data_IF_925814589470
#
_entry.id   IF_925814589470
#
_cell.length_a   1.000
_cell.length_b   1.000
_cell.length_c   1.000
_cell.angle_alpha   90.00
_cell.angle_beta   90.00
_cell.angle_gamma   90.00
#
_symmetry.space_group_name_H-M   'P 1'
#
loop_
_entity.id
_entity.type
_entity.pdbx_description
1 polymer ?
#
# COMPACT_ATOMS: atom_id res chain seq x y z
N UNK A 1 12.82 -15.71 -34.80
CA UNK A 1 12.88 -13.45 -35.19
C UNK A 1 11.93 -13.01 -34.54
N UNK A 2 11.22 -13.17 -33.48
CA UNK A 2 10.34 -12.19 -32.72
C UNK A 2 10.51 -11.08 -32.58
N UNK A 3 10.16 -10.08 -33.53
CA UNK A 3 10.20 -8.58 -33.64
C UNK A 3 9.02 -8.46 -32.75
N UNK A 4 9.11 -8.29 -31.50
CA UNK A 4 8.13 -7.53 -30.82
C UNK A 4 8.19 -6.04 -30.85
N UNK A 5 7.50 -5.82 -32.32
CA UNK A 5 6.80 -4.70 -32.66
C UNK A 5 5.92 -4.04 -31.55
N UNK A 6 5.92 -3.21 -30.38
CA UNK A 6 4.66 -3.07 -29.35
C UNK A 6 4.27 -2.18 -30.15
N UNK A 7 2.94 -2.23 -30.28
CA UNK A 7 1.84 -1.87 -31.14
C UNK A 7 1.42 -0.42 -30.14
N UNK A 8 1.57 -0.38 -28.88
CA UNK A 8 1.00 0.72 -27.89
C UNK A 8 1.76 1.40 -27.71
N UNK A 9 1.71 3.00 -27.48
CA UNK A 9 2.43 4.16 -27.66
C UNK A 9 3.17 3.74 -25.66
N UNK A 10 4.31 4.27 -25.91
CA UNK A 10 5.23 3.77 -24.56
C UNK A 10 5.33 5.26 -23.85
N UNK A 11 5.21 4.84 -22.82
CA UNK A 11 5.03 6.60 -22.32
C UNK A 11 6.93 6.99 -22.17
N UNK A 12 6.98 7.86 -22.54
CA UNK A 12 8.68 8.70 -22.69
C UNK A 12 8.71 9.06 -21.08
N UNK A 13 10.10 9.14 -21.16
CA UNK A 13 10.62 9.82 -20.04
C UNK A 13 12.06 10.48 -20.21
N UNK A 14 12.77 11.11 -19.15
CA UNK A 14 14.11 11.66 -19.34
C UNK A 14 15.03 10.95 -18.36
N UNK A 15 16.23 10.21 -18.80
CA UNK A 15 17.39 10.01 -17.51
C UNK A 15 18.60 10.71 -17.87
N UNK A 16 19.24 11.58 -16.60
CA UNK A 16 20.52 12.03 -17.21
C UNK A 16 21.68 10.91 -17.15
N UNK A 17 22.32 11.58 -17.98
CA UNK A 17 23.46 10.11 -18.52
C UNK A 17 24.32 11.54 -18.91
N UNK A 18 25.58 10.88 -18.42
CA UNK A 18 26.88 11.98 -18.21
C UNK A 18 26.67 13.36 -19.24
N UNK A 19 25.80 14.19 -17.53
CA UNK A 19 25.24 15.67 -17.62
C UNK A 19 24.34 15.59 -18.77
N UNK A 20 23.97 14.66 -19.33
CA UNK A 20 22.88 15.16 -20.97
C UNK A 20 21.43 14.16 -20.66
N UNK A 21 20.31 14.68 -21.16
CA UNK A 21 18.86 14.12 -20.78
C UNK A 21 19.17 13.59 -21.87
N UNK A 22 18.53 11.73 -22.11
CA UNK A 22 18.55 10.83 -23.14
C UNK A 22 16.94 10.48 -22.65
N UNK A 23 16.29 10.07 -23.92
CA UNK A 23 14.99 9.64 -24.09
C UNK A 23 15.11 8.35 -23.75
N UNK A 24 14.08 7.67 -23.11
CA UNK A 24 14.33 6.50 -22.53
C UNK A 24 12.42 6.24 -22.66
N UNK A 25 12.26 4.78 -22.52
CA UNK A 25 10.79 4.63 -22.78
C UNK A 25 10.76 2.85 -21.72
N UNK A 26 9.54 2.34 -21.38
CA UNK A 26 9.50 1.33 -20.11
C UNK A 26 9.12 0.19 -21.11
N UNK A 27 9.29 -0.42 -21.43
CA UNK A 27 8.72 -1.50 -22.40
C UNK A 27 9.06 -3.05 -21.67
N UNK A 28 7.84 -3.84 -21.22
CA UNK A 28 8.10 -5.24 -20.88
C UNK A 28 8.80 -5.95 -19.48
N UNK A 29 8.96 -4.70 -18.73
CA UNK A 29 9.52 -4.18 -17.80
C UNK A 29 11.52 -3.74 -18.12
N UNK A 30 11.50 -3.75 -18.84
CA UNK A 30 13.02 -3.15 -19.68
C UNK A 30 13.30 -1.69 -20.19
N UNK A 31 13.91 -0.88 -19.52
CA UNK A 31 14.67 0.13 -19.97
C UNK A 31 15.22 0.35 -21.38
N UNK A 32 14.37 0.99 -22.51
CA UNK A 32 14.90 1.43 -23.63
C UNK A 32 15.52 2.90 -23.96
N UNK A 33 16.25 3.52 -24.65
CA UNK A 33 16.79 4.54 -24.77
C UNK A 33 17.20 4.50 -26.71
N UNK A 34 16.37 5.28 -26.96
CA UNK A 34 16.07 6.11 -28.47
C UNK A 34 17.75 6.14 -28.88
N UNK A 35 17.94 5.91 -30.33
CA UNK A 35 19.47 6.04 -30.34
C UNK A 35 19.67 6.82 -31.49
N UNK A 36 18.67 7.18 -31.81
CA UNK A 36 19.20 8.30 -33.54
C UNK A 36 19.19 9.65 -32.58
N UNK A 37 18.75 10.19 -31.03
CA UNK A 37 19.04 11.56 -30.89
C UNK A 37 21.18 11.35 -30.97
N UNK A 38 21.33 10.27 -29.84
CA UNK A 38 22.56 9.73 -29.20
C UNK A 38 23.30 9.73 -30.28
N UNK A 39 23.07 9.15 -31.40
CA UNK A 39 24.15 9.08 -32.70
C UNK A 39 24.51 10.36 -33.50
N UNK A 40 23.52 11.31 -33.56
CA UNK A 40 23.23 12.65 -33.99
C UNK A 40 24.21 13.87 -32.74
N UNK A 41 23.89 13.09 -31.71
CA UNK A 41 24.90 14.01 -30.41
C UNK A 41 26.32 13.85 -30.84
N UNK A 42 26.60 13.12 -31.38
CA UNK A 42 28.12 11.85 -30.81
C UNK A 42 28.62 13.16 -32.41
N UNK A 43 27.88 13.38 -33.77
CA UNK A 43 28.47 13.60 -34.88
C UNK A 43 28.50 12.56 -35.73
N UNK A 44 27.58 11.40 -35.84
CA UNK A 44 28.12 10.23 -36.69
C UNK A 44 27.08 10.08 -37.19
N UNK A 45 26.99 9.58 -38.45
CA UNK A 45 26.08 9.21 -39.27
C UNK A 45 25.13 8.60 -38.61
N UNK A 46 23.54 8.90 -38.35
CA UNK A 46 22.49 8.07 -38.07
C UNK A 46 22.56 6.73 -38.85
N UNK A 47 22.37 6.79 -40.39
CA UNK A 47 22.42 5.70 -41.18
C UNK A 47 23.25 4.37 -40.99
N UNK A 48 24.48 5.05 -41.13
CA UNK A 48 25.43 4.11 -41.11
C UNK A 48 25.63 3.41 -39.21
N UNK A 49 24.93 4.17 -38.69
CA UNK A 49 24.85 3.02 -36.91
C UNK A 49 23.48 2.57 -36.54
N UNK A 50 22.38 2.93 -37.61
CA UNK A 50 21.27 2.07 -37.71
C UNK A 50 21.77 0.50 -38.14
N UNK A 51 22.14 0.83 -39.38
CA UNK A 51 23.08 -0.74 -40.25
C UNK A 51 23.51 -1.60 -39.34
N UNK A 52 24.56 -0.74 -38.79
CA UNK A 52 25.79 -1.46 -37.34
C UNK A 52 25.30 -2.13 -36.39
N UNK A 53 23.97 -1.68 -35.60
CA UNK A 53 23.35 -2.30 -34.92
C UNK A 53 22.17 -3.12 -35.15
N UNK A 54 21.74 -3.04 -36.72
CA UNK A 54 20.06 -3.80 -37.38
C UNK A 54 21.37 -5.20 -37.85
N UNK A 55 22.98 -4.77 -38.20
CA UNK A 55 23.32 -6.15 -38.09
C UNK A 55 24.09 -7.12 -36.75
N UNK A 56 23.64 -6.32 -36.12
CA UNK A 56 24.56 -7.06 -34.31
C UNK A 56 23.29 -7.07 -33.61
N UNK A 57 21.98 -6.95 -34.31
CA UNK A 57 20.67 -7.33 -33.57
C UNK A 57 20.64 -7.96 -32.23
N UNK A 58 21.42 -9.40 -32.46
CA UNK A 58 21.09 -10.37 -31.57
C UNK A 58 22.85 -10.11 -30.41
N UNK A 59 23.51 -9.14 -30.29
CA UNK A 59 23.96 -8.99 -29.72
C UNK A 59 23.50 -7.37 -28.54
N UNK A 60 22.96 -6.43 -29.20
CA UNK A 60 22.61 -5.49 -28.87
C UNK A 60 21.41 -5.57 -28.45
N UNK A 61 20.27 -6.27 -28.86
CA UNK A 61 18.55 -6.80 -28.95
C UNK A 61 18.20 -5.31 -28.82
N UNK A 62 18.40 -4.51 -30.31
CA UNK A 62 17.62 -3.30 -30.50
C UNK A 62 16.34 -3.69 -31.04
N UNK A 63 15.37 -2.95 -30.89
CA UNK A 63 13.94 -3.13 -30.59
C UNK A 63 13.50 -2.16 -31.93
N UNK A 64 12.13 -1.85 -32.70
CA UNK A 64 11.43 -0.58 -33.02
C UNK A 64 10.64 -0.29 -32.21
N UNK A 65 10.15 0.88 -30.95
CA UNK A 65 8.59 0.74 -30.97
C UNK A 65 8.69 2.58 -31.87
N UNK A 66 7.34 2.41 -31.11
CA UNK A 66 6.55 3.52 -31.37
C UNK A 66 6.62 4.57 -30.44
N UNK A 67 7.80 5.58 -30.38
CA UNK A 67 7.14 6.94 -29.13
C UNK A 67 6.15 8.03 -29.30
N UNK A 68 5.61 8.52 -29.06
CA UNK A 68 4.94 10.03 -28.90
C UNK A 68 6.24 10.96 -28.73
N UNK A 69 6.37 11.29 -29.82
CA UNK A 69 7.23 12.78 -29.65
C UNK A 69 6.38 13.91 -29.46
N UNK A 70 7.84 14.90 -28.65
CA UNK A 70 6.65 15.95 -28.38
C UNK A 70 5.76 17.16 -29.15
N UNK A 71 5.83 16.70 -30.23
CA UNK A 71 4.76 17.79 -31.41
C UNK A 71 3.55 16.31 -31.35
N UNK A 72 3.59 15.48 -30.30
CA UNK A 72 1.97 14.20 -30.62
C UNK A 72 2.19 13.65 -31.37
N UNK A 73 3.34 13.43 -32.16
CA UNK A 73 3.21 12.03 -33.19
C UNK A 73 3.50 11.02 -32.98
N UNK A 74 3.03 9.66 -33.19
CA UNK A 74 4.12 8.68 -33.32
C UNK A 74 4.61 8.50 -34.29
N UNK A 75 6.02 8.35 -33.37
CA UNK A 75 7.57 7.91 -34.63
C UNK A 75 7.81 6.51 -34.28
N UNK A 76 8.16 5.69 -34.90
CA UNK A 76 8.55 4.54 -34.98
C UNK A 76 10.38 4.35 -34.84
N UNK A 77 10.84 4.63 -33.75
CA UNK A 77 12.26 4.54 -33.26
C UNK A 77 12.95 3.15 -32.81
N UNK A 78 14.42 3.42 -33.66
CA UNK A 78 14.85 2.03 -33.06
C UNK A 78 15.81 2.35 -31.74
N UNK A 79 15.22 1.41 -30.70
CA UNK A 79 16.01 1.52 -29.01
C UNK A 79 16.84 0.37 -28.84
N UNK A 80 17.66 0.98 -27.99
CA UNK A 80 18.39 0.01 -27.51
C UNK A 80 18.36 -0.10 -26.18
N UNK A 81 18.09 -1.59 -25.20
CA UNK A 81 18.22 -1.12 -24.03
C UNK A 81 19.07 -0.89 -23.58
N UNK A 82 18.75 0.22 -22.78
CA UNK A 82 19.77 0.93 -21.57
C UNK A 82 20.65 0.30 -20.92
N UNK A 83 20.70 -1.04 -20.25
CA UNK A 83 21.96 -1.89 -20.01
C UNK A 83 22.54 -2.20 -21.02
N UNK A 84 22.49 -2.13 -22.38
CA UNK A 84 23.63 -2.09 -23.44
C UNK A 84 24.17 -0.81 -23.67
N UNK A 85 23.85 0.15 -23.41
CA UNK A 85 24.40 1.58 -23.62
C UNK A 85 25.86 1.66 -23.82
N UNK A 86 26.52 1.61 -22.30
CA UNK A 86 27.61 1.50 -21.76
C UNK A 86 28.30 0.59 -23.00
N UNK A 87 28.03 -0.51 -23.38
CA UNK A 87 28.76 -1.35 -24.23
C UNK A 87 28.62 -1.11 -25.73
N UNK A 88 27.33 -0.54 -26.15
CA UNK A 88 27.41 0.50 -27.65
C UNK A 88 28.50 1.53 -27.50
N UNK A 89 28.48 2.42 -26.38
CA UNK A 89 29.73 3.93 -26.27
C UNK A 89 31.01 3.45 -26.44
N UNK A 90 31.29 2.11 -25.78
CA UNK A 90 32.46 1.55 -25.41
C UNK A 90 33.11 0.97 -26.82
N UNK A 91 32.68 0.92 -27.76
CA UNK A 91 32.43 0.48 -29.48
C UNK A 91 33.02 1.15 -30.26
N UNK A 92 33.08 2.27 -29.94
CA UNK A 92 32.58 4.19 -30.84
C UNK A 92 34.38 4.31 -31.25
N UNK A 93 34.50 4.14 -32.04
CA UNK A 93 35.98 4.60 -32.98
C UNK A 93 35.76 6.04 -32.63
N UNK A 94 37.04 7.05 -31.48
CA UNK A 94 36.61 8.35 -31.20
C UNK A 94 37.06 9.19 -32.73
N UNK A 95 37.86 8.35 -33.47
CA UNK A 95 38.10 9.40 -34.96
C UNK A 95 37.21 9.83 -35.47
N UNK A 96 35.96 9.13 -35.31
CA UNK A 96 34.91 9.23 -36.47
C UNK A 96 33.61 10.28 -35.79
N UNK A 97 34.16 10.49 -34.76
CA UNK A 97 32.92 11.12 -33.64
C UNK A 97 33.63 12.92 -33.72
N UNK A 98 32.48 14.01 -33.51
CA UNK A 98 33.18 15.36 -33.34
C UNK A 98 33.84 15.78 -32.69
N UNK A 99 34.72 16.36 -33.08
CA UNK A 99 36.27 16.66 -32.71
C UNK A 99 35.90 17.26 -30.91
N UNK A 100 34.83 18.13 -30.84
CA UNK A 100 35.41 18.58 -28.95
C UNK A 100 34.22 17.53 -28.18
N UNK A 101 34.39 16.64 -28.63
CA UNK A 101 33.50 15.34 -27.46
C UNK A 101 34.38 14.22 -27.62
N UNK A 102 35.22 14.02 -28.59
CA UNK A 102 36.77 13.19 -28.68
C UNK A 102 36.95 12.58 -27.64
N UNK A 103 37.87 13.90 -26.98
CA UNK A 103 38.38 13.60 -25.63
C UNK A 103 37.52 13.09 -24.40
N UNK A 104 36.34 13.54 -24.32
CA UNK A 104 35.39 13.03 -23.04
C UNK A 104 34.95 11.28 -23.65
N UNK A 105 34.42 11.10 -24.78
CA UNK A 105 34.44 9.93 -24.75
C UNK A 105 35.78 8.61 -24.98
N UNK A 106 37.00 9.49 -25.30
CA UNK A 106 38.26 8.23 -24.68
C UNK A 106 38.27 8.43 -23.07
N UNK A 107 37.68 9.09 -22.48
CA UNK A 107 37.83 9.43 -20.87
C UNK A 107 36.80 8.23 -20.42
N UNK A 108 35.87 8.21 -20.87
CA UNK A 108 34.81 7.67 -21.19
C UNK A 108 34.84 5.92 -21.22
N UNK A 109 35.94 5.33 -22.19
CA UNK A 109 36.20 4.28 -22.43
C UNK A 109 37.53 3.89 -21.56
N UNK A 110 38.38 4.86 -21.23
CA UNK A 110 39.55 4.42 -19.93
C UNK A 110 38.69 4.26 -18.34
N UNK A 111 37.52 5.26 -18.05
CA UNK A 111 36.83 4.68 -16.89
C UNK A 111 36.35 3.56 -17.23
N UNK A 112 35.25 2.92 -18.35
CA UNK A 112 35.24 1.65 -18.54
C UNK A 112 35.96 0.97 -18.27
N UNK A 113 37.33 0.95 -18.75
CA UNK A 113 38.25 -0.11 -18.75
C UNK A 113 38.63 -0.42 -17.06
N UNK A 114 38.67 1.15 -16.03
CA UNK A 114 39.01 0.83 -14.72
C UNK A 114 38.00 0.26 -14.11
N UNK A 115 36.82 0.17 -14.36
CA UNK A 115 35.83 -0.14 -13.71
C UNK A 115 35.31 -1.76 -14.27
N UNK A 116 35.87 -2.17 -15.60
CA UNK A 116 35.87 -3.74 -15.51
C UNK A 116 37.27 -4.30 -14.64
N UNK A 117 37.89 -3.85 -14.68
CA UNK A 117 38.86 -4.09 -13.96
C UNK A 117 39.01 -4.29 -12.69
N UNK A 118 38.81 -3.03 -12.01
CA UNK A 118 38.18 -3.01 -10.87
C UNK A 118 37.58 -4.00 -10.45
N UNK A 119 35.90 -4.60 -11.00
CA UNK A 119 35.10 -5.37 -10.97
C UNK A 119 35.74 -6.96 -10.26
N UNK A 120 36.48 -7.38 -11.77
CA UNK A 120 37.29 -9.15 -11.57
C UNK A 120 38.31 -8.87 -10.77
N UNK A 121 38.87 -7.58 -10.04
CA UNK A 121 39.89 -7.87 -9.87
C UNK A 121 40.03 -7.50 -8.05
N UNK A 122 38.88 -6.72 -7.88
CA UNK A 122 38.43 -6.55 -6.41
C UNK A 122 37.29 -6.60 -5.57
N UNK A 123 36.07 -7.27 -6.77
CA UNK A 123 34.87 -8.09 -6.52
C UNK A 123 33.73 -7.16 -6.19
N UNK A 124 34.37 -5.81 -6.50
CA UNK A 124 33.25 -4.52 -5.55
C UNK A 124 33.66 -3.34 -6.65
N UNK A 125 33.09 -2.39 -7.45
CA UNK A 125 33.32 -1.23 -7.73
C UNK A 125 31.96 -0.19 -7.88
N UNK A 126 32.37 1.12 -6.98
CA UNK A 126 31.40 1.79 -6.41
C UNK A 126 31.78 3.25 -7.88
N UNK A 127 30.28 3.97 -8.23
CA UNK A 127 31.12 4.92 -8.37
C UNK A 127 30.81 6.55 -7.87
N UNK A 128 31.72 7.16 -7.99
CA UNK A 128 32.38 7.98 -6.52
C UNK A 128 30.91 9.59 -7.58
N UNK A 129 30.57 9.53 -8.57
CA UNK A 129 29.87 10.68 -9.09
C UNK A 129 28.45 10.30 -8.09
N UNK A 130 27.84 8.64 -8.20
CA UNK A 130 26.67 8.80 -7.57
C UNK A 130 26.81 8.94 -6.16
N UNK A 131 27.65 8.50 -5.26
CA UNK A 131 28.21 8.56 -4.02
C UNK A 131 27.95 10.28 -3.86
N UNK A 132 28.66 10.73 -4.15
CA UNK A 132 28.44 12.39 -3.99
C UNK A 132 27.05 12.76 -4.33
N UNK A 133 26.10 12.29 -4.37
CA UNK A 133 24.85 12.63 -4.05
C UNK A 133 24.09 12.52 -2.98
N UNK A 134 25.35 11.32 -1.87
CA UNK A 134 25.13 11.34 -0.21
C UNK A 134 26.42 12.34 -0.11
N UNK A 135 26.08 13.49 0.59
CA UNK A 135 27.09 14.57 0.59
C UNK A 135 28.03 14.14 1.91
N UNK A 136 29.22 13.96 1.59
CA UNK A 136 30.31 13.32 2.70
C UNK A 136 29.91 13.78 4.14
N UNK A 137 29.26 13.31 5.07
CA UNK A 137 28.63 13.44 5.96
C UNK A 137 27.40 13.44 6.34
N UNK A 138 26.73 12.91 5.51
CA UNK A 138 25.25 12.55 5.30
C UNK A 138 24.60 11.17 5.39
N UNK A 139 23.22 10.95 6.24
CA UNK A 139 22.80 10.01 6.20
C UNK A 139 22.73 9.37 4.50
N UNK A 140 23.25 8.19 4.36
CA UNK A 140 23.41 6.75 3.49
C UNK A 140 21.45 6.79 2.35
N UNK A 141 21.69 6.59 1.55
CA UNK A 141 20.22 6.11 0.93
C UNK A 141 19.77 5.19 1.60
N UNK A 142 20.23 4.03 2.24
CA UNK A 142 19.10 2.84 2.70
C UNK A 142 19.37 3.61 4.37
N UNK A 143 20.04 4.27 5.00
CA UNK A 143 19.46 5.34 6.06
C UNK A 143 18.02 5.83 5.73
N UNK A 144 18.19 6.84 4.92
CA UNK A 144 17.21 7.61 4.58
C UNK A 144 15.99 6.54 4.06
N UNK A 145 16.17 5.46 3.39
CA UNK A 145 15.10 5.17 3.39
C UNK A 145 14.57 3.85 4.65
N UNK A 146 15.52 3.33 5.84
CA UNK A 146 15.15 3.07 7.20
C UNK A 146 14.16 4.21 7.97
N UNK A 147 14.59 5.36 8.14
CA UNK A 147 13.83 6.27 8.46
C UNK A 147 12.47 6.85 7.67
N UNK A 148 12.50 6.71 6.49
CA UNK A 148 10.91 6.64 5.83
C UNK A 148 10.45 5.26 6.16
N UNK A 149 10.81 3.90 5.96
CA UNK A 149 10.34 2.97 6.41
C UNK A 149 9.52 3.43 7.64
N UNK A 150 10.18 3.38 9.21
CA UNK A 150 9.91 3.57 9.98
C UNK A 150 8.78 4.45 10.34
N UNK A 151 9.00 5.95 9.69
CA UNK A 151 7.33 7.06 9.31
C UNK A 151 6.37 6.31 9.10
N UNK A 152 6.35 5.05 7.70
CA UNK A 152 5.60 4.96 7.27
C UNK A 152 4.65 4.02 7.75
N UNK A 153 5.61 3.01 8.84
CA UNK A 153 5.31 1.77 9.68
C UNK A 153 4.35 2.74 10.57
N UNK A 154 4.41 3.52 11.23
CA UNK A 154 4.37 4.08 12.43
C UNK A 154 2.74 4.72 11.81
N UNK A 155 2.93 5.52 10.79
CA UNK A 155 1.91 6.03 9.68
C UNK A 155 0.69 5.08 9.63
N UNK A 156 1.22 4.04 9.10
CA UNK A 156 0.25 3.06 8.87
C UNK A 156 -0.40 1.91 9.56
N UNK A 157 0.15 2.12 10.68
CA UNK A 157 -0.32 1.42 11.73
C UNK A 157 -1.75 2.28 12.62
N UNK A 158 -1.62 3.75 12.36
CA UNK A 158 -3.28 4.08 12.73
C UNK A 158 -4.40 4.43 12.20
N UNK A 159 -5.46 4.42 12.44
CA UNK A 159 -6.94 4.26 11.42
C UNK A 159 -6.21 5.33 10.43
N UNK A 160 -7.31 4.75 8.96
CA UNK A 160 -6.81 5.77 7.61
C UNK A 160 -7.02 7.52 8.01
N UNK A 161 -7.79 7.33 8.93
CA UNK A 161 -8.35 9.06 8.97
C UNK A 161 -6.92 9.47 9.93
N UNK A 162 -6.60 8.76 10.32
CA UNK A 162 -5.55 9.95 10.82
C UNK A 162 -3.58 9.39 10.91
N UNK A 163 -3.45 8.52 9.46
CA UNK A 163 -2.38 8.00 9.49
C UNK A 163 -1.79 9.53 8.66
N UNK A 164 -2.50 10.75 7.58
CA UNK A 164 -1.70 11.72 7.26
C UNK A 164 -1.30 12.88 7.88
N UNK A 165 -2.25 12.89 8.89
CA UNK A 165 -1.82 13.91 10.25
C UNK A 165 -0.45 13.20 11.04
N UNK A 166 -0.34 11.85 11.37
CA UNK A 166 0.77 11.33 12.20
C UNK A 166 2.14 11.32 11.47
N UNK A 167 2.30 10.81 9.91
CA UNK A 167 3.17 11.00 8.91
C UNK A 167 3.70 12.44 9.05
N UNK A 168 2.52 13.67 8.95
CA UNK A 168 3.03 14.59 8.83
C UNK A 168 3.53 15.57 10.21
N UNK A 169 3.21 15.02 11.56
CA UNK A 169 3.65 15.18 12.75
C UNK A 169 5.06 14.33 12.61
N UNK A 170 5.34 12.96 12.75
CA UNK A 170 7.11 12.68 12.42
C UNK A 170 8.11 13.56 11.51
N UNK A 171 7.27 14.05 9.91
CA UNK A 171 8.09 14.61 9.35
C UNK A 171 8.61 16.19 9.79
N UNK A 172 7.68 16.81 10.49
CA UNK A 172 7.56 18.30 10.90
C UNK A 172 8.89 18.06 12.21
N UNK A 173 8.62 16.58 12.95
CA UNK A 173 9.48 17.09 14.18
C UNK A 173 10.68 16.18 13.75
N UNK A 174 11.06 15.29 12.91
CA UNK A 174 12.36 15.35 12.10
C UNK A 174 12.98 16.59 11.58
N UNK A 175 11.76 17.48 10.49
CA UNK A 175 12.40 18.96 10.50
C UNK A 175 12.94 20.01 11.32
N UNK A 176 11.81 20.11 11.96
CA UNK A 176 12.24 20.98 13.74
C UNK A 176 13.22 20.37 14.20
N UNK A 177 13.60 19.32 14.88
CA UNK A 177 14.81 19.23 14.90
C UNK A 177 16.30 19.04 14.69
N UNK A 178 16.19 18.68 13.65
CA UNK A 178 17.52 18.49 12.81
C UNK A 178 17.73 20.45 11.99
N UNK A 179 17.07 20.93 12.04
CA UNK A 179 16.57 22.10 10.72
C UNK A 179 17.07 22.18 10.13
N UNK A 180 16.73 20.57 9.43
CA UNK A 180 16.87 20.87 7.83
C UNK A 180 16.13 19.20 7.45
N UNK A 181 15.53 18.68 6.10
CA UNK A 181 15.41 18.03 5.79
C UNK A 181 15.57 16.82 6.12
N UNK A 182 14.64 15.50 6.38
CA UNK A 182 15.84 14.31 6.58
C UNK A 182 16.60 13.37 5.62
N UNK A 183 16.55 14.23 4.51
CA UNK A 183 17.30 13.43 3.78
C UNK A 183 19.19 14.40 3.78
N UNK A 184 19.04 15.17 4.99
CA UNK A 184 20.37 16.42 4.95
C UNK A 184 20.70 15.83 5.99
N UNK A 185 20.26 14.95 7.21
CA UNK A 185 20.50 14.91 8.51
C UNK A 185 22.15 14.26 8.46
N UNK A 186 23.33 14.37 9.24
CA UNK A 186 24.74 13.95 9.24
C UNK A 186 24.27 12.41 9.81
N UNK A 187 25.42 11.89 9.29
CA UNK A 187 25.20 10.02 9.38
C UNK A 187 25.65 9.89 11.05
N UNK A 188 25.88 10.45 11.17
CA UNK A 188 26.29 10.57 13.24
C UNK A 188 25.09 10.94 13.87
N UNK A 189 23.86 11.25 13.30
CA UNK A 189 22.55 11.66 13.95
C UNK A 189 21.81 10.44 13.26
N UNK A 190 21.76 9.72 12.43
CA UNK A 190 21.32 8.55 12.33
C UNK A 190 20.26 8.08 13.25
N UNK A 191 21.18 7.52 14.33
CA UNK A 191 20.12 6.90 15.61
C UNK A 191 19.45 7.75 16.04
N UNK A 192 19.39 9.06 16.20
CA UNK A 192 18.97 10.08 17.16
C UNK A 192 17.98 10.63 15.80
N UNK A 193 17.48 10.54 14.98
CA UNK A 193 16.54 10.99 13.78
C UNK A 193 15.34 9.14 13.77
N UNK A 194 16.24 8.29 13.82
CA UNK A 194 15.29 6.78 14.47
C UNK A 194 14.54 6.89 15.73
N UNK A 195 15.28 7.58 16.84
CA UNK A 195 14.58 7.25 17.88
C UNK A 195 13.43 8.55 18.46
N UNK A 196 13.91 9.75 17.22
CA UNK A 196 13.12 10.97 17.50
C UNK A 196 11.64 10.42 16.60
N UNK A 197 11.87 9.85 15.60
CA UNK A 197 10.64 9.59 14.57
C UNK A 197 10.18 8.13 15.18
N UNK A 198 10.78 7.32 16.13
CA UNK A 198 9.79 6.21 17.09
C UNK A 198 9.11 7.05 18.69
N UNK A 199 9.43 8.46 18.80
CA UNK A 199 8.99 8.61 20.44
C UNK A 199 8.26 10.01 19.85
N UNK A 200 8.06 10.80 18.74
CA UNK A 200 7.28 11.38 18.43
C UNK A 200 6.18 10.81 19.13
N UNK A 201 5.26 11.48 19.84
CA UNK A 201 3.68 11.40 19.96
C UNK A 201 2.72 11.47 19.02
N UNK A 202 1.85 10.98 18.68
CA UNK A 202 1.05 10.84 17.71
C UNK A 202 -0.57 10.38 18.30
N UNK A 203 -0.71 11.81 17.79
CA UNK A 203 -2.66 11.70 17.77
C UNK A 203 -2.85 10.25 17.29
N UNK A 204 -3.36 9.27 18.20
CA UNK A 204 -4.14 8.33 17.81
C UNK A 204 -3.20 7.13 18.75
N UNK A 205 -1.84 7.74 19.51
CA UNK A 205 -1.06 7.01 20.27
C UNK A 205 -1.48 6.91 21.63
N UNK A 206 -2.91 7.14 22.32
CA UNK A 206 -3.46 7.33 23.56
C UNK A 206 -3.28 6.07 23.50
N UNK A 207 -2.29 5.51 24.49
CA UNK A 207 -2.69 4.32 25.77
C UNK A 207 -3.77 4.74 26.45
N UNK A 208 -4.30 5.26 25.83
CA UNK A 208 -5.85 5.21 26.98
C UNK A 208 -6.25 3.64 27.12
N UNK A 209 -6.60 2.53 28.78
CA UNK A 209 -7.14 1.57 29.22
C UNK A 209 -7.47 1.11 27.76
N UNK A 210 -6.85 -0.19 27.21
CA UNK A 210 -7.46 -0.72 26.29
C UNK A 210 -9.10 -1.17 26.53
N UNK A 211 -9.58 -0.85 25.94
CA UNK A 211 -11.00 -1.21 26.02
C UNK A 211 -11.25 -2.40 24.87
N UNK A 212 -10.89 -3.55 25.64
CA UNK A 212 -10.95 -4.57 24.64
C UNK A 212 -12.26 -4.34 23.81
N UNK A 213 -11.83 -4.19 22.44
CA UNK A 213 -13.24 -4.33 21.27
C UNK A 213 -13.73 -5.56 21.84
N UNK A 214 -14.53 -5.76 22.43
CA UNK A 214 -15.21 -6.83 22.91
C UNK A 214 -15.85 -7.49 21.23
N UNK A 215 -15.83 -9.20 21.50
CA UNK A 215 -16.32 -9.39 19.90
C UNK A 215 -17.96 -9.00 19.56
N UNK A 216 -17.32 -8.35 18.37
CA UNK A 216 -18.62 -7.65 18.16
C UNK A 216 -19.57 -8.81 17.07
N UNK A 217 -20.63 -8.98 17.11
CA UNK A 217 -21.66 -9.94 16.91
C UNK A 217 -22.07 -9.72 15.46
N UNK A 218 -21.88 -10.33 14.50
CA UNK A 218 -21.89 -10.03 13.09
C UNK A 218 -23.51 -9.65 13.06
N UNK A 219 -24.25 -9.55 11.98
CA UNK A 219 -25.48 -8.75 12.10
C UNK A 219 -26.33 -9.92 12.47
N UNK A 220 -26.05 -11.60 11.35
CA UNK A 220 -26.68 -12.66 11.68
C UNK A 220 -26.39 -13.00 12.87
N UNK A 221 -25.32 -13.10 13.82
CA UNK A 221 -25.47 -13.88 15.17
C UNK A 221 -26.08 -12.66 15.59
N UNK A 222 -26.24 -11.34 15.92
CA UNK A 222 -27.21 -10.67 16.44
C UNK A 222 -28.90 -11.10 16.40
N UNK A 223 -29.14 -11.23 14.90
CA UNK A 223 -30.43 -11.30 14.90
C UNK A 223 -31.27 -12.96 15.18
N UNK A 224 -30.00 -13.91 15.40
CA UNK A 224 -30.60 -15.08 15.80
C UNK A 224 -30.30 -14.88 17.70
N UNK A 225 -29.83 -14.02 18.48
CA UNK A 225 -29.94 -13.99 19.73
C UNK A 225 -31.04 -13.20 20.23
N UNK A 226 -31.17 -12.17 19.28
CA UNK A 226 -32.43 -11.33 19.32
C UNK A 226 -34.09 -11.96 19.46
N UNK A 227 -33.84 -12.99 18.43
CA UNK A 227 -34.97 -13.79 17.77
C UNK A 227 -34.98 -14.74 19.11
N UNK A 228 -34.16 -16.13 19.47
CA UNK A 228 -34.40 -16.36 20.80
C UNK A 228 -34.58 -16.10 22.06
N UNK A 229 -34.30 -14.41 22.33
CA UNK A 229 -34.73 -13.60 23.47
C UNK A 229 -36.13 -13.10 23.16
N UNK A 230 -36.77 -12.69 21.84
CA UNK A 230 -38.35 -13.11 21.54
C UNK A 230 -39.52 -14.05 21.88
N UNK A 231 -38.59 -15.14 21.31
CA UNK A 231 -39.36 -16.81 21.40
C UNK A 231 -39.03 -16.86 22.90
N UNK A 232 -38.71 -16.63 23.99
CA UNK A 232 -38.39 -16.98 25.18
C UNK A 232 -39.62 -15.93 25.96
N UNK A 233 -39.73 -14.84 25.77
CA UNK A 233 -40.60 -13.86 26.17
C UNK A 233 -41.83 -14.52 25.89
N UNK A 234 -42.19 -15.01 24.33
CA UNK A 234 -43.47 -15.59 24.11
C UNK A 234 -43.62 -16.53 24.75
N UNK A 235 -42.80 -17.61 25.07
CA UNK A 235 -42.97 -18.86 25.94
C UNK A 235 -43.36 -18.50 27.48
N UNK A 236 -42.94 -17.51 27.83
CA UNK A 236 -42.83 -17.10 29.14
C UNK A 236 -44.18 -16.60 29.17
N UNK A 237 -44.63 -15.85 28.73
CA UNK A 237 -45.95 -14.95 28.18
C UNK A 237 -47.00 -16.72 28.20
N UNK A 238 -47.05 -17.84 27.56
CA UNK A 238 -47.44 -18.55 27.06
C UNK A 238 -47.73 -19.76 28.38
N UNK A 239 -46.91 -19.97 29.24
CA UNK A 239 -46.72 -20.46 30.72
C UNK A 239 -47.41 -19.72 31.62
N UNK A 240 -47.67 -18.33 31.94
CA UNK A 240 -48.44 -17.58 32.76
C UNK A 240 -49.59 -17.93 32.29
N UNK A 241 -49.83 -17.73 31.09
CA UNK A 241 -51.65 -17.51 30.63
C UNK A 241 -51.62 -19.51 31.11
N UNK A 242 -51.00 -20.57 30.97
CA UNK A 242 -51.46 -22.04 30.88
C UNK A 242 -51.38 -22.29 32.39
N UNK A 243 -50.44 -21.22 33.44
CA UNK A 243 -50.83 -21.61 35.09
C UNK A 243 -52.16 -22.35 35.95
N UNK A 244 -52.90 -21.13 35.70
CA UNK A 244 -54.30 -21.01 36.86
C UNK A 244 -54.57 -22.35 35.71
N UNK A 245 -55.10 -22.57 34.47
CA UNK A 245 -55.51 -23.86 33.99
C UNK A 245 -54.88 -25.01 34.64
N UNK A 246 -53.69 -25.14 34.70
CA UNK A 246 -52.75 -26.40 35.13
C UNK A 246 -53.27 -26.55 36.63
N UNK A 247 -53.13 -25.75 37.21
CA UNK A 247 -53.19 -25.56 38.65
C UNK A 247 -54.67 -26.09 38.97
N UNK A 248 -55.93 -25.77 38.04
CA UNK A 248 -57.31 -26.09 38.33
C UNK A 248 -57.28 -27.38 38.35
N UNK A 249 -56.84 -28.23 37.46
CA UNK A 249 -57.04 -29.45 37.41
C UNK A 249 -56.20 -30.62 38.54
N UNK A 250 -55.43 -29.71 39.05
CA UNK A 250 -54.17 -30.05 39.52
C UNK A 250 -53.05 -30.96 39.30
N UNK A 251 -52.86 -30.21 37.69
CA UNK A 251 -51.91 -30.96 37.28
C UNK A 251 -50.13 -30.82 37.83
N UNK A 252 -49.41 -31.85 37.74
CA UNK A 252 -47.98 -32.12 38.52
C UNK A 252 -47.42 -31.48 37.96
N UNK A 253 -47.78 -30.70 36.71
CA UNK A 253 -46.98 -29.46 35.57
C UNK A 253 -47.26 -28.46 36.02
N UNK A 254 -48.27 -27.66 36.61
CA UNK A 254 -48.60 -27.06 37.45
C UNK A 254 -47.29 -25.70 37.77
N UNK A 255 -46.45 -26.12 38.86
CA UNK A 255 -45.42 -25.70 39.21
C UNK A 255 -44.59 -25.58 38.64
N UNK A 256 -44.03 -26.31 37.40
CA UNK A 256 -43.06 -26.31 36.54
C UNK A 256 -43.60 -24.84 35.49
N UNK A 257 -45.04 -24.67 35.07
CA UNK A 257 -45.60 -23.42 34.14
C UNK A 257 -45.33 -22.43 35.37
N UNK A 258 -45.72 -22.52 36.55
CA UNK A 258 -45.47 -20.96 37.43
C UNK A 258 -44.05 -20.73 37.42
N UNK A 259 -42.96 -21.82 37.59
CA UNK A 259 -41.46 -21.60 37.63
C UNK A 259 -41.47 -20.75 36.37
N UNK A 260 -41.88 -21.39 34.66
CA UNK A 260 -41.26 -20.99 33.82
C UNK A 260 -42.01 -19.32 33.73
N UNK A 261 -43.13 -19.18 33.80
CA UNK A 261 -43.85 -18.07 33.83
C UNK A 261 -43.33 -17.20 34.67
N UNK A 262 -42.72 -17.09 35.77
CA UNK A 262 -42.58 -16.00 36.32
C UNK A 262 -40.57 -15.68 36.85
N UNK A 263 -40.43 -17.29 37.00
CA UNK A 263 -38.80 -17.17 37.48
C UNK A 263 -37.84 -16.78 36.33
N UNK A 264 -38.04 -17.21 35.37
CA UNK A 264 -37.40 -16.78 34.18
C UNK A 264 -37.21 -15.37 33.41
N UNK A 265 -38.20 -14.19 34.23
CA UNK A 265 -38.47 -12.96 33.62
C UNK A 265 -37.46 -12.28 34.15
N UNK A 266 -36.52 -12.71 34.94
CA UNK A 266 -35.22 -12.18 35.72
C UNK A 266 -33.81 -12.33 34.47
N UNK A 267 -34.37 -13.41 34.11
CA UNK A 267 -33.04 -13.89 33.52
C UNK A 267 -33.24 -13.43 31.51
N UNK A 268 -34.23 -13.40 31.32
CA UNK A 268 -34.50 -12.82 30.09
C UNK A 268 -34.64 -11.22 30.29
N UNK A 269 -34.80 -10.15 31.18
CA UNK A 269 -34.66 -9.23 31.60
C UNK A 269 -33.11 -8.73 31.50
N UNK A 270 -32.01 -9.64 31.73
CA UNK A 270 -30.53 -9.49 31.79
C UNK A 270 -30.09 -10.07 30.58
N UNK A 271 -30.86 -10.65 29.71
CA UNK A 271 -30.35 -11.00 28.40
C UNK A 271 -30.67 -9.95 27.39
N UNK A 272 -31.69 -9.14 27.84
CA UNK A 272 -32.16 -8.21 26.99
C UNK A 272 -31.49 -7.31 27.21
N UNK A 273 -30.92 -6.92 28.36
CA UNK A 273 -29.81 -5.57 28.51
C UNK A 273 -28.59 -5.92 28.00
N UNK A 274 -27.63 -6.84 27.75
CA UNK A 274 -26.74 -8.27 27.31
C UNK A 274 -26.93 -7.27 25.30
N UNK A 275 -27.95 -7.57 24.92
CA UNK A 275 -28.54 -7.59 23.80
C UNK A 275 -28.50 -6.16 23.30
N UNK A 276 -29.28 -5.41 23.96
CA UNK A 276 -28.91 -3.94 24.08
C UNK A 276 -27.95 -3.21 23.31
N UNK A 277 -26.97 -3.82 24.43
CA UNK A 277 -25.46 -3.11 24.68
C UNK A 277 -24.60 -3.92 23.30
N UNK A 278 -24.68 -4.79 23.12
CA UNK A 278 -24.18 -5.50 21.93
C UNK A 278 -24.60 -5.60 20.53
N UNK A 279 -25.71 -4.94 20.32
CA UNK A 279 -26.50 -5.29 19.01
C UNK A 279 -26.55 -3.34 19.13
N UNK A 280 -26.33 -2.26 19.66
CA UNK A 280 -26.55 -0.70 19.40
C UNK A 280 -25.79 -0.42 18.26
N UNK A 281 -25.13 -0.87 16.81
CA UNK A 281 -24.04 -0.61 15.86
C UNK A 281 -24.01 -1.71 15.15
N UNK A 282 -25.10 -2.89 14.97
CA UNK A 282 -25.51 -3.85 14.28
C UNK A 282 -26.17 -3.10 12.85
N UNK A 283 -26.30 -3.43 12.00
CA UNK A 283 -26.90 -3.01 10.81
C UNK A 283 -27.77 -4.03 10.53
N UNK A 284 -28.83 -3.48 10.58
CA UNK A 284 -30.07 -4.85 10.55
C UNK A 284 -30.78 -4.99 9.12
N UNK A 285 -29.98 -4.02 8.25
CA UNK A 285 -30.66 -3.78 7.12
C UNK A 285 -29.63 -4.77 5.97
N UNK A 286 -28.67 -4.99 6.41
CA UNK A 286 -27.33 -5.32 5.80
C UNK A 286 -27.99 -7.09 5.33
N UNK A 287 -27.88 -7.49 4.29
CA UNK A 287 -28.68 -8.49 3.27
C UNK A 287 -27.84 -9.90 3.54
N UNK A 288 -28.37 -10.49 4.53
CA UNK A 288 -28.10 -11.97 4.86
C UNK A 288 -29.09 -12.55 5.81
N UNK A 289 -30.46 -12.87 5.43
CA UNK A 289 -31.53 -13.63 5.66
C UNK A 289 -32.75 -13.47 5.83
N UNK A 290 -33.19 -13.86 6.73
CA UNK A 290 -34.80 -13.72 7.21
C UNK A 290 -34.61 -12.91 8.43
N UNK A 291 -35.30 -11.50 8.54
CA UNK A 291 -34.67 -10.86 9.88
C UNK A 291 -36.21 -10.74 10.26
N UNK A 292 -36.19 -10.69 11.67
CA UNK A 292 -37.39 -10.69 12.45
C UNK A 292 -37.51 -9.06 13.18
N UNK A 293 -38.12 -8.12 12.12
CA UNK A 293 -37.88 -6.88 12.40
C UNK A 293 -39.03 -6.53 13.26
N UNK A 294 -39.89 -7.36 13.95
CA UNK A 294 -40.64 -7.27 15.27
C UNK A 294 -39.97 -7.24 15.98
N UNK A 295 -39.24 -8.43 16.09
CA UNK A 295 -38.80 -8.57 17.68
C UNK A 295 -37.53 -7.80 18.15
N UNK A 296 -36.69 -7.27 16.93
CA UNK A 296 -35.79 -6.12 17.11
C UNK A 296 -36.78 -4.85 17.18
N UNK A 297 -37.79 -4.29 16.89
CA UNK A 297 -38.56 -2.58 17.31
C UNK A 297 -39.23 -3.03 18.63
N UNK A 298 -39.13 -4.65 19.28
CA UNK A 298 -39.70 -4.99 20.96
C UNK A 298 -38.51 -4.70 21.56
N UNK A 299 -37.54 -4.93 21.03
CA UNK A 299 -36.32 -5.01 21.88
C UNK A 299 -35.80 -3.63 21.74
N UNK A 300 -35.87 -2.90 20.95
CA UNK A 300 -35.34 -1.20 20.91
C UNK A 300 -36.59 -0.30 21.62
N UNK A 301 -37.86 -0.86 21.65
CA UNK A 301 -38.71 -0.20 22.62
C UNK A 301 -38.71 -0.81 23.99
N UNK A 302 -38.19 -1.84 24.37
CA UNK A 302 -37.96 -2.73 25.69
C UNK A 302 -39.40 -2.92 26.14
N UNK A 303 -40.21 -2.89 24.97
CA UNK A 303 -41.54 -3.61 25.07
C UNK A 303 -41.64 -5.29 25.32
N UNK A 304 -42.78 -5.65 25.95
CA UNK A 304 -42.82 -7.21 25.82
C UNK A 304 -44.01 -7.51 24.55
N UNK A 305 -43.87 -9.22 23.70
CA UNK A 305 -44.80 -9.80 23.33
C UNK A 305 -46.42 -9.59 24.16
N UNK A 306 -47.34 -9.01 22.59
CA UNK A 306 -47.94 -8.75 23.55
C UNK A 306 -49.08 -9.92 23.95
N UNK A 307 -49.36 -10.00 25.10
CA UNK A 307 -50.25 -11.15 25.97
C UNK A 307 -52.03 -10.32 25.69
N UNK A 308 -52.93 -11.36 25.57
CA UNK A 308 -54.41 -11.20 25.31
C UNK A 308 -54.93 -11.03 26.33
N UNK A 309 -54.09 -11.11 27.93
CA UNK A 309 -54.35 -10.01 29.03
C UNK A 309 -53.22 -8.78 29.59
N UNK A 310 -53.76 -7.80 29.48
CA UNK A 310 -53.11 -6.48 30.46
C UNK A 310 -53.03 -7.05 31.76
N UNK A 311 -51.51 -7.09 32.11
CA UNK A 311 -51.39 -7.32 34.11
C UNK A 311 -50.65 -5.78 34.35
#
# INVERSE_FOLDING_TARGET
MNSIAILEAVNTSYVPFNGQQIITAMAAGVAYVAMKPIVENLGMSWGTQQQKLMKQLDKFNCIHMNMVAADGKLRKLLCLPLKKLNGWLFSINPEKVRADIRDKLIQYQEECFSVLHDYWTKGHVVNPRKAKKALPGKITTEQQEAIKQLVMSRGQSLPKEKQAKAMITMWSSLKSHFGCSYKEISEEQFTEALSLAARVPLEGEFIGKQEKKANELSAKEANSLVWLWDYANRSQALFRELYPALKQIQSNYSGRCYDYGHEFSYVIGMARDVLINHTRDVDINEPDGPTNLSAWMRLKNKELPPSVHNY
#
